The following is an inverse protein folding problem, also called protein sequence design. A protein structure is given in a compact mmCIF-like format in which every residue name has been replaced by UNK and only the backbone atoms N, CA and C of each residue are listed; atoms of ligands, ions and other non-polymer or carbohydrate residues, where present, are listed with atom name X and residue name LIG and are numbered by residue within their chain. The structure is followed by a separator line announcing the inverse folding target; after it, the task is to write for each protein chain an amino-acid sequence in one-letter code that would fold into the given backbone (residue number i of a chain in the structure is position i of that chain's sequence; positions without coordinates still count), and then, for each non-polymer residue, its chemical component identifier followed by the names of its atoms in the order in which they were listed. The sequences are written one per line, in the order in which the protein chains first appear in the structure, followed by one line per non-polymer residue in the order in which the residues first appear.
data_IF_254597376625
#
_entry.id   IF_254597376625
#
_cell.length_a   1.000
_cell.length_b   1.000
_cell.length_c   1.000
_cell.angle_alpha   90.00
_cell.angle_beta   90.00
_cell.angle_gamma   90.00
#
_symmetry.space_group_name_H-M   'P 1'
#
loop_
_entity.id
_entity.type
_entity.pdbx_description
1 polymer ?
#
# COMPACT_ATOMS: atom_id res chain seq x y z
N UNK A 1 -16.55 -9.46 -17.11
CA UNK A 1 -16.43 -9.79 -15.54
C UNK A 1 -15.92 -10.96 -15.10
N UNK A 2 -14.60 -10.94 -14.24
CA UNK A 2 -13.58 -12.24 -13.90
C UNK A 2 -15.18 -12.84 -12.96
N UNK A 3 -14.72 -14.27 -13.06
CA UNK A 3 -15.78 -15.48 -12.43
C UNK A 3 -15.02 -15.28 -10.86
N UNK A 4 -15.77 -15.78 -9.78
CA UNK A 4 -15.80 -14.99 -8.37
C UNK A 4 -14.44 -16.14 -7.73
N UNK A 5 -14.14 -17.65 -8.54
CA UNK A 5 -12.83 -18.27 -8.31
C UNK A 5 -11.58 -17.12 -8.25
N UNK A 6 -11.43 -16.32 -9.97
CA UNK A 6 -10.31 -15.57 -9.86
C UNK A 6 -10.02 -14.60 -8.88
N UNK A 7 -11.74 -13.88 -8.43
CA UNK A 7 -11.10 -12.77 -7.25
C UNK A 7 -10.38 -13.45 -6.25
N UNK A 8 -11.22 -14.60 -5.72
CA UNK A 8 -10.60 -15.36 -4.73
C UNK A 8 -9.26 -15.95 -4.61
N UNK A 9 -8.75 -16.32 -5.70
CA UNK A 9 -7.05 -17.05 -5.98
C UNK A 9 -6.46 -15.50 -6.14
N UNK A 10 -6.87 -14.14 -6.51
CA UNK A 10 -5.58 -13.18 -6.33
C UNK A 10 -5.63 -12.61 -5.43
N UNK A 11 -7.33 -12.35 -4.11
CA UNK A 11 -6.72 -11.84 -2.60
C UNK A 11 -5.95 -13.63 -1.95
N UNK A 12 -5.99 -14.22 -2.54
CA UNK A 12 -5.20 -15.70 -1.99
C UNK A 12 -3.20 -15.20 -2.24
N UNK A 13 -3.62 -15.32 -3.50
CA UNK A 13 -1.97 -15.30 -4.00
C UNK A 13 -1.15 -13.91 -3.82
N UNK A 14 -2.26 -12.95 -3.70
CA UNK A 14 -1.56 -11.54 -3.32
C UNK A 14 -1.73 -10.86 -1.83
N UNK A 15 -2.43 -11.31 -0.91
CA UNK A 15 -2.62 -11.60 0.49
C UNK A 15 -1.35 -12.45 0.96
N UNK A 16 -0.81 -13.46 0.30
CA UNK A 16 0.26 -14.08 1.05
C UNK A 16 1.74 -13.76 0.78
N UNK A 17 1.58 -12.86 -0.75
CA UNK A 17 2.78 -12.17 -1.21
C UNK A 17 3.23 -11.04 -0.16
N UNK A 18 1.79 -10.46 0.06
CA UNK A 18 1.83 -8.90 0.64
C UNK A 18 2.35 -9.64 2.34
N UNK A 19 1.76 -10.32 2.91
CA UNK A 19 2.39 -11.05 3.94
C UNK A 19 3.62 -10.99 4.48
N UNK A 20 3.86 -11.82 3.59
CA UNK A 20 5.49 -12.21 3.50
C UNK A 20 6.24 -11.63 3.18
N UNK A 21 6.23 -10.24 2.33
CA UNK A 21 6.85 -9.10 2.04
C UNK A 21 6.76 -8.43 3.01
N UNK A 22 5.62 -8.39 3.80
CA UNK A 22 5.48 -7.06 4.57
C UNK A 22 5.57 -5.47 4.28
N UNK A 23 4.91 -5.92 2.73
CA UNK A 23 5.02 -4.39 2.05
C UNK A 23 3.39 -3.78 1.77
N UNK A 24 2.84 -4.92 1.77
CA UNK A 24 1.71 -4.77 1.27
C UNK A 24 0.99 -5.49 -0.15
N UNK A 25 0.19 -6.00 -0.74
CA UNK A 25 -0.47 -6.19 -1.68
C UNK A 25 -1.38 -4.97 -3.23
N UNK A 26 -1.78 -4.33 -2.60
CA UNK A 26 -2.61 -3.44 -3.10
C UNK A 26 -2.53 -2.94 -4.66
N UNK A 27 -1.43 -2.56 -4.71
CA UNK A 27 -0.33 -2.39 -6.36
C UNK A 27 -0.51 -3.22 -7.07
N UNK A 28 -0.69 -4.32 -6.50
CA UNK A 28 -0.77 -5.51 -7.21
C UNK A 28 -2.03 -5.86 -7.70
N UNK A 29 -3.07 -6.08 -6.78
CA UNK A 29 -4.83 -6.05 -6.60
C UNK A 29 -4.99 -5.50 -7.58
N UNK A 30 -4.81 -4.01 -7.15
CA UNK A 30 -5.79 -3.06 -8.63
C UNK A 30 -4.98 -3.46 -9.33
N UNK A 31 -3.79 -3.68 -9.71
CA UNK A 31 -3.45 -3.85 -11.26
C UNK A 31 -4.08 -5.01 -11.99
N UNK A 32 -4.31 -6.19 -11.20
CA UNK A 32 -4.43 -7.36 -11.87
C UNK A 32 -6.24 -7.00 -11.85
N UNK A 33 -6.54 -6.69 -10.96
CA UNK A 33 -8.40 -6.32 -11.44
C UNK A 33 -8.40 -5.45 -12.30
N UNK A 34 -7.73 -4.42 -12.96
CA UNK A 34 -7.92 -3.43 -13.92
C UNK A 34 -7.32 -4.23 -15.40
N UNK A 35 -6.27 -4.82 -15.38
CA UNK A 35 -5.76 -5.42 -16.65
C UNK A 35 -6.07 -6.83 -16.84
N UNK A 36 -6.39 -7.69 -15.74
CA UNK A 36 -6.84 -9.31 -16.05
C UNK A 36 -8.79 -9.38 -16.13
N UNK A 37 -9.30 -8.01 -14.96
CA UNK A 37 -10.60 -8.58 -15.21
C UNK A 37 -11.42 -7.29 -15.71
N UNK A 38 -10.85 -6.54 -16.09
CA UNK A 38 -11.19 -5.31 -16.70
C UNK A 38 -12.37 -4.57 -15.70
N UNK A 39 -12.08 -4.42 -14.84
CA UNK A 39 -12.84 -3.45 -13.75
C UNK A 39 -11.99 -2.03 -13.53
N UNK A 40 -12.99 -1.29 -13.93
CA UNK A 40 -12.46 0.16 -13.88
C UNK A 40 -11.35 0.77 -13.10
N UNK A 41 -10.35 1.61 -12.82
CA UNK A 41 -9.35 1.89 -12.29
C UNK A 41 -9.49 1.68 -11.08
N UNK A 42 -10.93 3.50 -10.96
CA UNK A 42 -11.54 3.40 -9.47
C UNK A 42 -12.67 2.30 -8.68
N UNK A 43 -13.16 1.85 -9.60
CA UNK A 43 -13.60 0.67 -8.70
C UNK A 43 -12.66 -0.40 -8.11
N UNK A 44 -11.60 -0.48 -8.81
CA UNK A 44 -10.39 -1.37 -7.98
C UNK A 44 -9.77 -0.64 -6.95
N UNK A 45 -9.66 0.55 -6.82
CA UNK A 45 -9.08 1.32 -6.41
C UNK A 45 -9.93 2.06 -4.64
N UNK A 46 -11.34 1.90 -5.33
CA UNK A 46 -11.50 2.25 -3.89
C UNK A 46 -12.39 0.82 -3.42
N UNK A 47 -12.82 -0.20 -4.01
CA UNK A 47 -12.77 -1.55 -3.64
C UNK A 47 -11.45 -2.46 -2.93
N UNK A 48 -10.58 -1.71 -2.98
CA UNK A 48 -8.91 -2.27 -2.57
C UNK A 48 -8.92 -1.13 -0.71
N UNK A 49 -8.85 0.33 -1.18
CA UNK A 49 -9.51 1.18 -0.26
C UNK A 49 -9.98 0.49 0.92
N UNK A 50 -11.22 0.02 0.70
CA UNK A 50 -12.34 -0.56 1.04
C UNK A 50 -11.81 -1.65 2.16
N UNK A 51 -11.44 -2.56 1.18
CA UNK A 51 -11.23 -3.82 1.90
C UNK A 51 -9.66 -3.58 3.42
N UNK A 52 -8.84 -2.12 3.02
CA UNK A 52 -8.00 -1.62 3.94
C UNK A 52 -8.57 -0.95 5.27
N UNK A 53 -9.84 -0.98 4.99
CA UNK A 53 -9.81 -0.22 6.55
C UNK A 53 -10.41 -1.91 7.83
N UNK A 54 -10.08 -2.80 7.19
CA UNK A 54 -10.31 -3.85 8.28
C UNK A 54 -8.52 -3.69 8.64
N UNK A 55 -8.49 -4.73 10.14
CA UNK A 55 -7.16 -4.17 10.96
C UNK A 55 -6.23 -5.28 10.23
N UNK A 56 -6.01 -4.87 9.23
CA UNK A 56 -5.13 -5.33 8.07
C UNK A 56 -3.56 -6.02 9.05
N UNK A 57 -3.22 -5.09 9.57
CA UNK A 57 -1.85 -4.83 10.38
C UNK A 57 -1.74 -5.69 11.93
N UNK A 58 -2.87 -5.60 12.18
CA UNK A 58 -3.09 -6.41 13.77
C UNK A 58 -2.46 -7.62 14.15
N UNK A 59 -1.68 -8.59 13.59
CA UNK A 59 -0.64 -9.38 13.80
C UNK A 59 0.56 -8.88 13.79
N UNK A 60 0.60 -8.04 12.57
CA UNK A 60 2.19 -7.69 12.51
C UNK A 60 2.48 -7.05 13.96
N UNK A 61 1.53 -5.82 14.13
CA UNK A 61 1.79 -5.01 15.52
C UNK A 61 1.58 -5.67 17.14
N UNK A 62 1.31 -6.87 16.77
CA UNK A 62 1.38 -7.55 18.34
C UNK A 62 2.54 -8.13 18.57
N UNK A 63 3.52 -8.42 17.35
CA UNK A 63 4.56 -8.97 18.06
C UNK A 63 5.72 -7.47 17.76
N UNK A 64 5.13 -6.28 17.82
CA UNK A 64 6.32 -5.07 18.11
C UNK A 64 5.19 -4.09 18.70
N UNK A 65 5.29 -4.45 19.97
CA UNK A 65 4.25 -3.85 20.56
C UNK A 65 5.43 -2.75 21.32
N UNK A 66 6.49 -2.77 21.34
CA UNK A 66 7.83 -1.84 22.61
C UNK A 66 8.09 -1.09 21.53
N UNK A 67 8.23 -1.60 20.06
CA UNK A 67 8.33 -0.21 19.33
C UNK A 67 7.36 0.50 18.68
N UNK A 68 6.54 -0.09 19.15
CA UNK A 68 4.76 1.60 18.68
C UNK A 68 4.89 2.02 19.97
N UNK A 69 4.63 1.58 21.40
CA UNK A 69 4.37 2.60 22.70
C UNK A 69 5.13 3.57 22.97
N UNK A 70 6.26 3.74 22.49
CA UNK A 70 7.26 4.99 22.48
C UNK A 70 7.46 6.27 21.66
N UNK A 71 6.39 5.78 20.65
CA UNK A 71 6.08 7.03 19.35
C UNK A 71 4.67 6.97 19.44
N UNK A 72 3.68 6.42 19.92
CA UNK A 72 2.22 6.63 20.42
C UNK A 72 1.48 7.94 19.68
N UNK A 73 2.23 8.98 20.15
CA UNK A 73 1.56 10.88 19.70
C UNK A 73 1.84 11.02 18.20
N UNK A 74 3.20 10.69 17.74
CA UNK A 74 3.94 10.66 16.25
C UNK A 74 2.71 9.64 15.87
N UNK A 75 2.31 8.87 16.06
CA UNK A 75 1.31 7.67 15.50
C UNK A 75 0.08 8.14 14.80
N UNK A 76 -0.19 8.99 16.06
CA UNK A 76 -1.55 9.51 16.60
C UNK A 76 -1.45 10.43 15.11
N UNK A 77 -0.71 11.55 15.07
CA UNK A 77 -0.88 12.82 13.96
C UNK A 77 -0.24 11.71 13.11
N UNK A 78 0.03 10.89 12.83
CA UNK A 78 0.50 10.10 11.34
C UNK A 78 -0.81 9.79 10.79
N UNK A 79 -1.53 9.10 11.74
CA UNK A 79 -2.96 8.37 11.08
C UNK A 79 -3.81 9.67 11.08
N UNK A 80 -3.96 10.44 11.58
CA UNK A 80 -5.01 11.26 11.63
C UNK A 80 -4.67 12.45 10.08
N UNK A 81 -3.44 12.80 10.14
CA UNK A 81 -3.02 13.59 8.82
C UNK A 81 -3.07 12.44 7.87
N UNK A 82 -2.36 11.35 7.54
CA UNK A 82 -2.74 10.19 6.20
C UNK A 82 -4.73 10.42 6.62
N UNK A 83 -5.42 10.02 7.28
CA UNK A 83 -6.70 9.76 7.05
C UNK A 83 -7.68 11.28 6.41
N UNK A 84 -7.26 12.48 6.82
CA UNK A 84 -7.46 13.39 6.15
C UNK A 84 -7.21 14.10 4.91
N UNK A 85 -5.89 13.74 5.02
CA UNK A 85 -5.28 13.94 3.27
C UNK A 85 -5.64 13.00 2.08
N UNK A 86 -6.02 11.50 2.84
CA UNK A 86 -6.21 10.58 1.79
C UNK A 86 -7.80 10.75 0.85
N UNK A 87 -8.40 11.17 1.91
CA UNK A 87 -9.87 12.22 1.05
C UNK A 87 -9.33 12.58 0.07
N UNK A 88 -8.33 14.43 -0.02
CA UNK A 88 -7.97 15.15 -1.13
C UNK A 88 -7.61 14.61 -2.08
N UNK A 89 -6.48 13.39 -1.65
CA UNK A 89 -5.64 12.84 -2.44
C UNK A 89 -7.16 11.54 -3.32
N UNK A 90 -8.23 11.17 -3.24
CA UNK A 90 -9.15 10.65 -4.03
C UNK A 90 -10.19 11.92 -4.66
N UNK A 91 -9.62 13.10 -3.91
CA UNK A 91 -10.72 13.79 -4.84
C UNK A 91 -9.73 14.27 -6.40
N UNK A 92 -8.59 14.61 -5.81
CA UNK A 92 -8.02 14.16 -7.04
C UNK A 92 -7.99 13.38 -8.18
N UNK A 93 -8.16 12.57 -7.72
CA UNK A 93 -7.97 11.25 -8.45
C UNK A 93 -9.25 11.04 -9.78
N UNK A 94 -10.71 12.12 -8.93
CA UNK A 94 -11.88 11.84 -9.71
C UNK A 94 -11.53 13.34 -10.64
N UNK A 95 -10.67 13.99 -10.14
CA UNK A 95 -10.63 15.27 -10.80
C UNK A 95 -9.65 15.25 -12.08
N UNK A 96 -8.39 14.51 -12.21
CA UNK A 96 -7.82 13.63 -13.42
C UNK A 96 -8.30 13.08 -14.45
N UNK A 97 -9.73 12.73 -13.84
CA UNK A 97 -9.88 11.49 -15.20
C UNK A 97 -9.09 9.97 -14.75
N UNK A 98 -9.81 9.10 -15.21
CA UNK A 98 -10.13 7.51 -14.92
C UNK A 98 -8.72 7.42 -15.54
N UNK A 99 -8.27 8.08 -16.90
CA UNK A 99 -7.11 7.89 -18.02
C UNK A 99 -5.82 8.33 -17.60
N UNK A 100 -6.05 9.49 -16.61
CA UNK A 100 -5.18 10.09 -16.42
C UNK A 100 -4.48 9.48 -14.96
N UNK A 101 -5.46 8.71 -14.36
CA UNK A 101 -5.05 7.91 -13.49
C UNK A 101 -3.94 7.18 -13.52
N UNK A 102 -5.01 6.58 -14.22
CA UNK A 102 -3.83 4.89 -15.08
C UNK A 102 -2.17 5.00 -15.18
N UNK A 103 -2.36 6.42 -16.26
CA UNK A 103 -1.17 6.67 -16.13
C UNK A 103 -0.10 7.25 -15.19
N UNK A 104 -0.61 7.93 -14.39
CA UNK A 104 0.29 8.19 -13.08
C UNK A 104 0.27 7.10 -12.32
N UNK A 105 -0.43 5.95 -12.35
CA UNK A 105 -0.28 5.07 -11.42
C UNK A 105 0.61 3.83 -12.16
N UNK A 106 0.70 4.06 -13.38
CA UNK A 106 1.82 2.83 -13.99
C UNK A 106 2.52 3.47 -13.71
N UNK A 107 3.13 4.77 -13.94
CA UNK A 107 4.40 5.98 -12.96
C UNK A 107 4.85 5.55 -12.01
N UNK A 108 3.48 5.51 -10.82
CA UNK A 108 4.20 5.20 -9.28
C UNK A 108 5.10 3.77 -9.56
N UNK A 109 3.99 2.53 -10.43
CA UNK A 109 4.40 1.71 -10.36
C UNK A 109 6.05 1.12 -10.42
N UNK A 110 6.77 2.00 -11.42
CA UNK A 110 7.59 2.06 -11.65
C UNK A 110 8.62 2.45 -11.05
N UNK A 111 8.46 3.90 -9.85
CA UNK A 111 9.07 4.32 -9.10
C UNK A 111 9.35 3.74 -8.10
N UNK A 112 8.29 3.37 -7.24
CA UNK A 112 8.32 2.24 -6.49
C UNK A 112 8.86 0.66 -6.55
N UNK A 113 9.04 0.26 -7.86
CA UNK A 113 9.58 -0.69 -8.35
C UNK A 113 11.28 -0.26 -8.49
N UNK A 114 11.64 1.11 -8.65
CA UNK A 114 12.83 1.44 -8.31
C UNK A 114 13.29 1.31 -7.01
N UNK A 115 12.58 2.04 -6.32
CA UNK A 115 12.90 2.55 -5.26
C UNK A 115 13.01 0.73 -4.58
N UNK A 116 12.47 -0.04 -4.85
CA UNK A 116 12.70 -1.52 -4.34
C UNK A 116 14.27 -2.28 -4.29
N UNK A 117 14.33 -1.77 -5.70
CA UNK A 117 16.06 -2.19 -6.52
C UNK A 117 17.03 -1.49 -5.64
N UNK A 118 17.01 -0.18 -5.34
CA UNK A 118 17.72 0.44 -4.42
C UNK A 118 17.67 -0.46 -3.37
N UNK A 119 19.30 -0.99 -3.03
CA UNK A 119 19.95 -1.39 -1.75
C UNK A 119 19.61 -0.48 -0.68
N UNK A 120 18.84 -0.65 -0.27
CA UNK A 120 18.43 0.01 1.36
C UNK A 120 20.27 0.19 1.91
N UNK A 121 20.98 1.26 1.42
CA UNK A 121 22.35 1.29 2.34
C UNK A 121 21.73 1.16 3.57
N UNK A 122 21.99 0.28 4.68
CA UNK A 122 22.11 0.11 5.59
C UNK A 122 23.39 1.44 5.87
N UNK A 123 23.43 2.99 6.17
CA UNK A 123 23.70 3.46 6.46
C UNK A 123 25.12 2.78 7.32
N UNK A 124 26.18 3.09 7.16
CA UNK A 124 27.42 2.62 8.17
C UNK A 124 27.12 2.54 9.42
N UNK A 125 27.18 1.23 10.03
CA UNK A 125 26.66 1.25 11.55
C UNK A 125 27.46 2.35 12.15
N UNK A 126 28.46 3.11 12.33
CA UNK A 126 28.95 4.86 12.65
C UNK A 126 27.95 5.65 12.50
N UNK A 127 26.92 5.42 11.63
CA UNK A 127 25.70 6.53 11.43
C UNK A 127 24.60 6.02 12.70
N UNK A 128 24.45 6.76 14.09
CA UNK A 128 23.55 6.94 14.61
C UNK A 128 22.02 6.90 14.00
N UNK A 129 21.39 5.60 14.35
CA UNK A 129 19.87 5.54 13.18
C UNK A 129 18.96 5.90 14.25
N UNK A 130 18.00 6.70 13.73
CA UNK A 130 17.05 7.51 14.15
C UNK A 130 16.07 6.57 14.75
N UNK A 131 15.68 6.42 16.09
CA UNK A 131 14.66 5.59 16.79
C UNK A 131 13.48 6.59 16.94
N UNK A 132 13.16 7.00 16.81
CA UNK A 132 11.96 8.29 17.15
C UNK A 132 12.20 9.39 16.01
N UNK A 133 10.57 9.37 15.26
CA UNK A 133 10.24 10.79 14.64
C UNK A 133 9.29 12.13 14.86
N UNK A 134 9.63 13.37 15.22
CA UNK A 134 8.95 14.23 15.75
C UNK A 134 7.59 13.93 15.40
N UNK A 135 6.65 14.16 16.31
CA UNK A 135 5.38 14.53 15.33
C UNK A 135 5.45 15.18 13.83
N UNK A 136 6.05 16.82 14.05
CA UNK A 136 5.55 17.20 13.06
C UNK A 136 5.92 16.40 11.61
N UNK A 137 6.75 15.75 11.65
CA UNK A 137 7.28 15.10 10.61
C UNK A 137 6.66 14.45 10.38
N UNK A 138 6.08 13.36 11.23
CA UNK A 138 4.83 12.35 11.10
C UNK A 138 3.54 12.65 10.35
N UNK A 139 3.30 14.31 10.68
CA UNK A 139 2.36 15.11 10.04
C UNK A 139 2.66 14.85 8.24
N UNK A 140 3.67 15.54 8.22
CA UNK A 140 4.34 15.87 6.81
C UNK A 140 4.27 14.09 5.73
N UNK A 141 4.77 13.02 6.54
CA UNK A 141 4.29 11.67 5.89
C UNK A 141 3.08 11.30 5.96
N UNK A 142 2.72 11.47 7.07
CA UNK A 142 1.04 11.26 6.72
C UNK A 142 0.43 11.61 5.85
N UNK A 143 0.28 13.48 5.55
CA UNK A 143 0.17 13.97 4.73
C UNK A 143 0.28 13.29 3.30
N UNK A 144 1.57 13.39 3.10
CA UNK A 144 1.93 13.33 1.63
C UNK A 144 2.19 11.37 0.97
N UNK A 145 1.51 11.03 1.69
CA UNK A 145 1.57 9.47 1.89
C UNK A 145 -0.21 9.31 2.09
N UNK A 146 -0.82 9.75 2.21
CA UNK A 146 -2.49 9.99 2.50
C UNK A 146 -3.07 10.14 1.17
N UNK A 147 -2.54 11.61 0.60
CA UNK A 147 -2.65 12.01 -0.30
C UNK A 147 -2.41 11.19 -2.01
N UNK A 148 -1.10 10.09 -1.73
CA UNK A 148 -0.98 9.39 -2.83
C UNK A 148 -1.37 8.02 -2.54
N UNK A 149 -1.90 7.60 -1.53
CA UNK A 149 -2.61 6.43 -0.96
C UNK A 149 -3.88 6.58 -1.36
N UNK A 150 -4.69 7.90 -1.31
CA UNK A 150 -6.35 7.98 -1.45
C UNK A 150 -6.28 7.97 -3.00
N UNK A 151 -5.08 8.77 -3.76
CA UNK A 151 -4.98 9.27 -5.30
C UNK A 151 -4.88 7.59 -6.20
N UNK A 152 -3.87 6.55 -5.31
CA UNK A 152 -4.02 5.48 -6.55
C UNK A 152 -4.59 4.14 -5.75
N UNK A 153 -4.98 4.30 -4.64
CA UNK A 153 -5.89 3.43 -3.92
C UNK A 153 -4.74 2.23 -2.96
N UNK A 154 -3.45 2.34 -3.13
CA UNK A 154 -2.32 1.78 -3.03
C UNK A 154 -2.02 1.65 -1.24
N UNK A 155 -2.79 2.48 -0.31
CA UNK A 155 -2.55 2.89 1.09
C UNK A 155 -1.03 2.72 1.39
N UNK A 156 -0.75 3.32 2.97
CA UNK A 156 0.18 4.01 2.87
C UNK A 156 1.23 2.93 3.36
N UNK A 157 1.13 1.74 3.38
CA UNK A 157 2.66 1.30 3.77
C UNK A 157 3.78 0.73 3.02
N UNK A 158 3.25 0.69 1.50
CA UNK A 158 4.14 0.48 0.59
C UNK A 158 5.20 1.77 0.39
N UNK A 159 4.58 3.66 0.52
CA UNK A 159 5.44 4.73 0.78
C UNK A 159 6.25 4.41 2.30
N UNK A 160 5.44 4.24 3.04
CA UNK A 160 5.75 4.80 4.55
C UNK A 160 6.67 3.91 4.87
N UNK A 161 7.15 2.91 4.52
CA UNK A 161 8.74 1.73 5.00
C UNK A 161 10.10 2.68 4.21
N UNK A 162 9.87 3.30 2.99
CA UNK A 162 10.78 3.42 2.61
C UNK A 162 11.32 4.94 2.93
N UNK A 163 10.58 5.52 3.38
CA UNK A 163 10.46 6.66 3.20
C UNK A 163 10.83 7.05 5.13
N UNK A 164 10.56 6.08 5.94
CA UNK A 164 11.60 5.76 7.32
C UNK A 164 12.81 5.33 7.02
N UNK A 165 12.93 4.32 6.10
CA UNK A 165 14.28 4.06 5.90
C UNK A 165 15.41 5.07 5.35
N UNK A 166 15.27 5.37 4.18
CA UNK A 166 15.83 6.61 3.27
C UNK A 166 15.75 7.72 4.15
N UNK A 167 14.35 8.27 4.27
CA UNK A 167 14.61 9.92 4.75
C UNK A 167 15.09 9.96 6.03
N UNK A 168 14.88 9.16 7.30
CA UNK A 168 15.17 9.47 8.35
C UNK A 168 16.13 8.20 9.31
N UNK A 169 16.55 7.35 7.90
CA UNK A 169 17.53 6.51 8.62
C UNK A 169 16.99 5.63 9.73
N UNK A 170 16.00 5.31 9.66
CA UNK A 170 15.05 4.37 10.57
C UNK A 170 15.41 2.71 10.60
N UNK A 171 16.07 2.14 11.85
CA UNK A 171 15.86 1.50 11.85
C UNK A 171 15.13 0.48 11.40
N UNK A 172 14.87 -0.92 10.54
CA UNK A 172 13.89 -1.77 9.82
C UNK A 172 12.57 -2.23 10.58
N UNK A 173 13.09 -2.48 11.45
CA UNK A 173 12.24 -2.94 12.78
C UNK A 173 11.55 -1.69 13.15
N UNK A 174 11.99 -0.53 13.50
CA UNK A 174 11.07 0.50 13.95
C UNK A 174 10.16 1.51 12.61
N UNK A 175 10.58 1.25 11.73
CA UNK A 175 9.87 1.50 10.42
C UNK A 175 8.70 1.02 10.04
N UNK A 176 9.60 -0.54 10.00
CA UNK A 176 7.98 -1.63 10.06
C UNK A 176 6.89 -1.39 11.07
N UNK A 177 7.41 -1.36 11.97
CA UNK A 177 6.71 -0.66 13.54
C UNK A 177 5.34 -0.01 13.42
N UNK A 178 6.62 1.03 13.04
CA UNK A 178 5.34 2.23 12.83
C UNK A 178 4.54 2.71 11.54
N UNK A 179 4.98 1.85 10.41
CA UNK A 179 3.98 1.80 9.02
C UNK A 179 2.80 0.62 9.40
N UNK A 180 3.12 -0.19 10.61
CA UNK A 180 2.01 -1.22 10.95
C UNK A 180 0.84 -0.54 12.10
N UNK A 181 1.29 0.44 12.83
CA UNK A 181 0.85 1.36 13.92
C UNK A 181 -0.14 2.20 13.20
N UNK A 182 0.49 2.86 11.69
CA UNK A 182 -0.63 3.51 11.17
C UNK A 182 -1.33 3.23 10.33
N UNK A 183 -1.22 1.94 9.68
CA UNK A 183 -2.04 1.35 9.28
C UNK A 183 -3.14 0.25 9.90
N UNK A 184 -3.02 0.54 11.07
CA UNK A 184 -3.82 -0.15 12.25
C UNK A 184 -5.62 0.09 12.36
N UNK A 185 -5.35 1.75 12.07
CA UNK A 185 -6.87 2.21 12.52
C UNK A 185 -7.11 2.45 10.71
N UNK A 186 -8.74 2.38 10.48
CA UNK A 186 -8.93 3.13 9.03
C UNK A 186 -8.46 4.23 8.78
N UNK A 187 -7.03 3.98 8.49
CA UNK A 187 -6.57 5.29 7.73
C UNK A 187 -7.05 6.18 6.72
N UNK A 188 -7.66 4.53 5.63
CA UNK A 188 -7.85 5.20 4.26
C UNK A 188 -9.31 5.51 4.45
N UNK A 189 -9.83 5.92 5.35
CA UNK A 189 -11.45 6.38 6.09
C UNK A 189 -11.99 7.77 5.03
N UNK A 190 -11.02 8.43 4.97
CA UNK A 190 -10.80 9.87 3.67
C UNK A 190 -11.30 9.34 2.73
N UNK A 191 -10.26 8.55 2.05
CA UNK A 191 -10.17 8.40 0.58
C UNK A 191 -11.59 7.02 0.32
N UNK A 192 -12.35 6.47 1.54
CA UNK A 192 -13.11 5.43 1.10
C UNK A 192 -14.76 6.25 1.35
N UNK A 193 -15.11 7.65 1.84
CA UNK A 193 -15.88 8.26 1.96
C UNK A 193 -15.92 8.86 0.68
N UNK A 194 -14.87 9.29 -0.06
CA UNK A 194 -14.91 10.17 -1.36
C UNK A 194 -15.48 9.04 -2.54
N UNK A 195 -14.62 8.08 -2.30
CA UNK A 195 -14.76 6.99 -3.39
C UNK A 195 -16.17 6.26 -3.12
N UNK A 196 -16.52 6.20 -1.98
CA UNK A 196 -18.21 5.63 -1.65
C UNK A 196 -18.93 6.66 -2.61
N UNK A 197 -18.75 7.84 -2.20
CA UNK A 197 -19.86 8.95 -2.53
C UNK A 197 -19.64 9.26 -4.31
N UNK A 198 -19.22 8.69 -5.03
CA UNK A 198 -19.29 8.39 -6.23
C UNK A 198 -19.37 7.33 -6.92
N UNK A 199 -20.00 6.41 -5.81
CA UNK A 199 -20.58 4.91 -6.50
C UNK A 199 -19.30 3.71 -6.94
N UNK A 200 -17.77 4.50 -6.79
CA UNK A 200 -16.41 3.75 -7.04
C UNK A 200 -16.11 2.74 -6.24
N UNK A 201 -17.17 1.89 -5.41
CA UNK A 201 -17.13 0.64 -4.68
C UNK A 201 -17.55 -0.10 -4.93
N UNK A 202 -17.31 -1.23 -5.48
CA UNK A 202 -17.58 -3.44 -5.57
C UNK A 202 -17.78 -3.71 -4.14
N UNK A 203 -18.80 -3.80 -3.41
CA UNK A 203 -19.11 -4.28 -1.89
C UNK A 203 -19.14 -5.83 -2.36
N UNK A 204 -19.47 -6.72 -3.41
CA UNK A 204 -18.90 -7.86 -3.38
C UNK A 204 -17.88 -8.44 -3.54
N UNK A 205 -16.63 -7.59 -3.97
CA UNK A 205 -15.60 -7.65 -4.32
C UNK A 205 -14.70 -7.36 -3.13
N UNK A 206 -14.78 -6.28 -2.92
CA UNK A 206 -14.73 -5.86 -1.07
C UNK A 206 -14.49 -7.21 -0.64
N UNK A 207 -15.86 -7.69 0.06
CA UNK A 207 -15.92 -9.03 0.85
C UNK A 207 -15.24 -10.39 0.46
N UNK A 208 -15.11 -10.47 -0.52
CA UNK A 208 -14.01 -11.57 -1.57
C UNK A 208 -13.14 -11.21 -1.53
N UNK A 209 -12.38 -10.30 -1.44
CA UNK A 209 -10.85 -9.98 -1.46
C UNK A 209 -10.96 -10.17 -0.20
N UNK A 210 -11.40 -9.11 0.85
CA UNK A 210 -11.09 -8.97 2.24
C UNK A 210 -10.95 -10.38 2.85
N UNK A 211 -11.67 -11.32 3.30
CA UNK A 211 -11.99 -12.75 3.51
C UNK A 211 -10.46 -13.44 3.02
N UNK A 212 -10.19 -13.63 1.58
CA UNK A 212 -8.69 -13.75 0.98
C UNK A 212 -7.73 -13.73 1.35
N UNK A 213 -7.42 -12.46 1.45
CA UNK A 213 -6.40 -11.77 1.03
C UNK A 213 -5.92 -11.63 2.80
N UNK A 214 -6.84 -11.75 3.76
CA UNK A 214 -6.52 -11.35 5.33
C UNK A 214 -6.31 -12.69 5.48
N UNK A 215 -7.22 -14.03 5.39
CA UNK A 215 -6.25 -15.35 5.60
C UNK A 215 -4.92 -15.62 5.10
N UNK A 216 -4.81 -15.55 3.83
CA UNK A 216 -3.50 -15.39 3.08
C UNK A 216 -2.32 -14.55 3.51
N UNK A 217 -2.96 -13.68 4.10
CA UNK A 217 -1.55 -12.35 4.05
C UNK A 217 -1.20 -12.94 5.78
N UNK A 218 -2.00 -13.84 6.87
CA UNK A 218 -1.66 -14.34 7.93
C UNK A 218 -0.78 -15.70 7.73
N UNK A 219 -0.52 -16.30 6.83
CA UNK A 219 0.27 -17.26 6.45
C UNK A 219 1.40 -17.29 5.91
N UNK A 220 1.24 -15.91 4.87
CA UNK A 220 2.30 -14.88 4.52
C UNK A 220 3.15 -14.59 5.54
N UNK A 221 2.75 -14.12 6.66
CA UNK A 221 3.56 -12.90 7.33
C UNK A 221 4.14 -13.88 8.58
N UNK A 222 3.45 -15.45 8.84
CA UNK A 222 3.75 -16.31 9.62
C UNK A 222 5.45 -16.82 8.91
N UNK A 223 5.54 -16.87 7.51
CA UNK A 223 6.33 -17.66 6.85
C UNK A 223 7.71 -16.38 6.64
N UNK A 224 6.96 -15.11 6.57
CA UNK A 224 7.96 -14.34 6.45
C UNK A 224 9.06 -13.70 7.05
N UNK A 225 9.12 -14.19 8.14
CA UNK A 225 9.71 -13.89 9.12
C UNK A 225 11.31 -14.68 8.82
N UNK A 226 11.37 -16.00 8.17
CA UNK A 226 12.54 -16.58 7.79
C UNK A 226 13.27 -16.45 6.69
N UNK A 227 12.78 -15.57 5.62
CA UNK A 227 12.88 -15.60 4.41
C UNK A 227 13.98 -14.90 4.35
N UNK A 228 14.91 -14.96 2.76
CA UNK A 228 15.53 -13.97 2.19
C UNK A 228 14.91 -12.91 1.43
N UNK A 229 14.44 -11.95 2.02
CA UNK A 229 13.75 -10.03 1.76
C UNK A 229 14.88 -9.81 0.63
N UNK A 230 16.18 -10.27 0.28
CA UNK A 230 16.15 -9.45 -0.53
C UNK A 230 16.37 -9.79 -2.28
N UNK A 231 16.34 -11.00 -2.37
CA UNK A 231 15.44 -12.27 -3.50
C UNK A 231 14.02 -11.79 -4.19
N UNK A 232 13.31 -11.89 -2.76
CA UNK A 232 11.62 -11.48 -3.23
C UNK A 232 11.37 -9.95 -3.34
N UNK A 233 12.63 -9.07 -2.87
CA UNK A 233 12.33 -7.57 -3.29
C UNK A 233 12.60 -7.27 -4.89
N UNK A 234 13.46 -8.10 -5.12
CA UNK A 234 14.22 -7.96 -6.61
C UNK A 234 12.86 -8.31 -7.75
N UNK A 235 12.05 -9.79 -7.05
CA UNK A 235 11.16 -10.17 -8.09
C UNK A 235 9.69 -8.86 -7.89
N UNK A 236 9.47 -8.47 -6.71
CA UNK A 236 8.69 -8.23 -6.36
C UNK A 236 8.39 -6.19 -7.24
N UNK A 237 9.78 -5.99 -7.23
CA UNK A 237 10.29 -4.89 -8.09
C UNK A 237 9.73 -5.52 -9.57
N UNK A 238 10.53 -6.39 -10.53
CA UNK A 238 10.60 -6.74 -11.70
C UNK A 238 9.38 -6.54 -12.05
N UNK A 239 8.04 -7.31 -11.28
CA UNK A 239 6.69 -7.43 -11.39
C UNK A 239 5.60 -6.21 -11.52
N UNK A 240 6.83 -5.65 -10.54
CA UNK A 240 5.63 -4.04 -10.55
C UNK A 240 6.40 -3.18 -11.74
N UNK A 241 7.62 -3.03 -12.33
CA UNK A 241 7.54 -2.70 -13.39
C UNK A 241 7.23 -3.03 -14.59
N UNK A 242 7.25 -4.44 -14.93
CA UNK A 242 6.89 -5.32 -16.00
C UNK A 242 4.86 -4.76 -16.01
N UNK A 243 4.19 -4.56 -14.56
CA UNK A 243 3.01 -4.71 -14.69
C UNK A 243 2.71 -2.89 -15.25
N UNK A 244 3.63 -2.37 -14.64
CA UNK A 244 3.31 -0.90 -15.71
C UNK A 244 3.79 -0.66 -16.83
N UNK A 245 4.41 -1.26 -17.24
CA UNK A 245 4.54 -1.32 -18.87
C UNK A 245 3.49 -2.10 -19.56
N UNK A 246 2.90 -3.21 -19.06
CA UNK A 246 1.38 -3.42 -19.40
C UNK A 246 0.22 -2.46 -19.74
N UNK A 247 0.17 -1.35 -18.64
CA UNK A 247 -0.43 -0.56 -18.22
C UNK A 247 0.02 0.19 -19.45
N UNK A 248 0.92 1.05 -19.78
CA UNK A 248 1.50 1.98 -20.33
C UNK A 248 0.94 1.15 -21.88
N UNK A 249 0.99 0.15 -22.61
CA UNK A 249 1.06 -0.92 -23.65
C UNK A 249 -0.72 -0.79 -23.80
N UNK A 250 -1.40 -1.22 -22.85
CA UNK A 250 -3.27 -1.14 -22.82
C UNK A 250 -3.69 0.60 -22.77
N UNK A 251 -3.33 1.59 -22.39
CA UNK A 251 -3.45 3.54 -22.83
C UNK A 251 -3.27 3.75 -24.15
N UNK A 252 -1.47 2.98 -24.41
CA UNK A 252 -1.54 3.39 -25.96
C UNK A 252 -2.52 3.03 -26.81
N UNK A 253 -2.96 1.29 -26.47
CA UNK A 253 -3.99 1.17 -27.51
C UNK A 253 -5.24 1.44 -27.62
N UNK A 254 -5.72 2.08 -26.06
CA UNK A 254 -7.15 2.23 -25.99
C UNK A 254 -7.21 4.14 -26.73
N UNK A 255 -5.92 4.85 -26.73
CA UNK A 255 -6.20 6.40 -27.44
C UNK A 255 -5.88 6.17 -28.80
N UNK A 256 -5.32 4.95 -29.51
CA UNK A 256 -5.73 5.11 -31.23
C UNK A 256 -6.88 4.85 -31.44
#
# INVERSE_FOLDING_TARGET
MCPLIVYILLGLAIGYIGGYAGIGGAPFLIAFLVLVCGISQYTAQGSVLTMMLGPMSLLGIMTMKNEVKSQWKSIVIGVLAYAVFSYFGAELAFYFGELSVKKYFALLLILIGIMQLIPQFSKPDYIKKTENIPAWWMFFVGSITGIIGGLFGIGAGVLMVPIFLMGFNMKKNHARALTLAILLPPVSLGAFIKYQQEGAIDWKLVVILFISYFIANYFGAKRGTKADIKTFKKIYAILLIAIAVVYWLQIYYQTK
#
